data_IF_978341558726
#
_entry.id   IF_978341558726
#
_cell.length_a   1.000
_cell.length_b   1.000
_cell.length_c   1.000
_cell.angle_alpha   90.00
_cell.angle_beta   90.00
_cell.angle_gamma   90.00
#
_symmetry.space_group_name_H-M   'P 1'
#
loop_
_entity.id
_entity.type
_entity.pdbx_description
1 polymer ?
#
# COMPACT_ATOMS: atom_id res chain seq x y z
N UNK A 1 86.80 -31.29 -37.81
CA UNK A 1 85.84 -30.97 -37.13
C UNK A 1 85.93 -30.20 -35.73
N UNK A 2 85.01 -28.91 -36.31
CA UNK A 2 85.01 -28.05 -35.21
C UNK A 2 84.22 -27.09 -36.02
N UNK A 3 82.96 -26.70 -35.57
CA UNK A 3 81.73 -25.79 -36.15
C UNK A 3 81.45 -24.75 -34.69
N UNK A 4 81.41 -24.02 -34.83
CA UNK A 4 81.02 -22.41 -34.08
C UNK A 4 79.70 -22.35 -33.82
N UNK A 5 79.31 -22.45 -32.81
CA UNK A 5 78.02 -22.47 -32.16
C UNK A 5 77.83 -20.73 -31.89
N UNK A 6 76.68 -20.53 -32.71
CA UNK A 6 75.94 -19.07 -32.56
C UNK A 6 74.31 -19.63 -31.70
N UNK A 7 74.41 -18.62 -31.04
CA UNK A 7 72.91 -18.55 -29.91
C UNK A 7 72.25 -17.26 -30.35
N UNK A 8 71.02 -17.17 -30.88
CA UNK A 8 70.34 -15.97 -30.52
C UNK A 8 68.69 -16.61 -29.60
N UNK A 9 68.88 -15.65 -28.62
CA UNK A 9 67.78 -15.13 -28.10
C UNK A 9 66.72 -15.52 -27.71
N UNK A 10 65.99 -15.70 -26.41
CA UNK A 10 64.37 -16.33 -25.92
C UNK A 10 63.57 -15.16 -26.46
N UNK A 11 62.61 -15.72 -27.63
CA UNK A 11 61.67 -14.98 -27.39
C UNK A 11 60.23 -14.92 -26.22
N UNK A 12 60.71 -13.78 -25.99
CA UNK A 12 59.41 -13.11 -25.22
C UNK A 12 57.77 -13.29 -25.77
N UNK A 13 57.19 -14.48 -25.20
CA UNK A 13 55.84 -14.67 -25.27
C UNK A 13 54.77 -13.77 -24.54
N UNK A 14 54.75 -12.91 -25.51
CA UNK A 14 52.93 -12.11 -24.64
C UNK A 14 51.81 -13.10 -24.95
N UNK A 15 51.38 -12.86 -23.75
CA UNK A 15 50.18 -14.02 -23.66
C UNK A 15 49.02 -13.04 -23.29
N UNK A 16 48.50 -11.98 -24.60
CA UNK A 16 47.41 -11.48 -24.31
C UNK A 16 46.03 -12.16 -22.85
N UNK A 17 46.37 -11.36 -22.11
CA UNK A 17 44.82 -11.54 -21.39
C UNK A 17 43.52 -10.79 -21.80
N UNK A 18 42.88 -11.84 -23.00
CA UNK A 18 41.55 -11.35 -23.02
C UNK A 18 40.92 -11.69 -21.56
N UNK A 19 40.03 -9.89 -21.33
CA UNK A 19 39.10 -9.84 -19.59
C UNK A 19 37.77 -10.90 -20.15
N UNK A 20 37.48 -11.07 -18.90
CA UNK A 20 35.69 -12.08 -19.24
C UNK A 20 34.68 -10.95 -19.56
N UNK A 21 33.64 -11.48 -20.01
CA UNK A 21 32.82 -10.65 -20.81
C UNK A 21 31.80 -9.69 -19.42
N UNK A 22 32.07 -10.15 -17.90
CA UNK A 22 31.60 -9.97 -17.18
C UNK A 22 31.74 -7.97 -17.15
N UNK A 23 32.28 -7.41 -17.59
CA UNK A 23 32.74 -5.79 -17.31
C UNK A 23 32.35 -4.83 -18.47
N UNK A 24 31.93 -5.68 -19.44
CA UNK A 24 30.89 -4.84 -20.47
C UNK A 24 29.72 -4.81 -20.58
N UNK A 25 28.62 -5.64 -19.55
CA UNK A 25 27.60 -5.34 -19.02
C UNK A 25 27.08 -4.89 -17.97
N UNK A 26 28.40 -4.31 -17.50
CA UNK A 26 28.28 -3.62 -16.23
C UNK A 26 28.56 -2.15 -16.63
N UNK A 27 29.63 -1.92 -17.84
CA UNK A 27 29.63 -0.99 -18.66
C UNK A 27 28.52 -0.28 -19.05
N UNK A 28 27.90 -0.79 -19.64
CA UNK A 28 26.82 -0.72 -20.45
C UNK A 28 25.31 0.02 -19.60
N UNK A 29 25.26 -0.58 -18.49
CA UNK A 29 24.01 -1.00 -17.32
C UNK A 29 24.45 0.63 -16.83
N UNK A 30 25.82 0.86 -16.82
CA UNK A 30 26.06 2.86 -16.02
C UNK A 30 26.19 3.42 -17.31
N UNK A 31 26.01 3.33 -17.86
CA UNK A 31 25.96 3.93 -19.44
C UNK A 31 24.68 4.16 -19.35
N UNK A 32 23.54 3.39 -19.24
CA UNK A 32 22.06 3.42 -19.23
C UNK A 32 21.56 4.09 -17.89
N UNK A 33 22.36 3.88 -17.16
CA UNK A 33 21.94 4.52 -15.99
C UNK A 33 22.16 6.30 -16.07
N UNK A 34 23.40 6.53 -16.59
CA UNK A 34 23.35 8.16 -16.94
C UNK A 34 22.16 8.52 -17.87
N UNK A 35 22.15 7.83 -18.73
CA UNK A 35 20.86 8.66 -19.79
C UNK A 35 19.81 8.65 -18.73
N UNK A 36 19.26 7.90 -17.82
CA UNK A 36 17.85 8.10 -17.02
C UNK A 36 18.26 9.49 -16.23
N UNK A 37 19.43 9.75 -15.47
CA UNK A 37 19.70 11.35 -14.60
C UNK A 37 19.61 12.33 -15.89
N UNK A 38 19.53 12.51 -17.27
CA UNK A 38 18.73 13.67 -17.84
C UNK A 38 17.73 14.11 -18.13
N UNK A 39 17.13 12.99 -17.66
CA UNK A 39 15.38 13.12 -17.95
C UNK A 39 15.15 14.23 -16.86
N UNK A 40 14.45 15.78 -17.49
CA UNK A 40 13.99 16.62 -16.21
C UNK A 40 12.85 16.03 -15.60
N UNK A 41 11.78 15.33 -16.15
CA UNK A 41 10.73 14.93 -14.89
C UNK A 41 10.99 14.26 -13.84
N UNK A 42 10.95 14.27 -12.87
CA UNK A 42 11.43 13.09 -11.89
C UNK A 42 10.38 12.06 -12.00
N UNK A 43 8.96 12.11 -12.09
CA UNK A 43 8.77 10.88 -12.48
C UNK A 43 9.24 9.93 -13.89
N UNK A 44 9.60 10.10 -14.49
CA UNK A 44 9.89 9.78 -16.26
C UNK A 44 11.23 9.39 -15.54
N UNK A 45 12.24 9.97 -14.65
CA UNK A 45 13.70 10.03 -13.81
C UNK A 45 13.82 8.90 -13.21
N UNK A 46 12.35 8.27 -12.54
CA UNK A 46 12.14 7.50 -11.47
C UNK A 46 12.10 5.79 -12.38
N UNK A 47 11.02 5.96 -13.30
CA UNK A 47 10.74 4.97 -13.63
C UNK A 47 11.55 4.72 -15.16
N UNK A 48 12.52 5.48 -15.45
CA UNK A 48 13.52 4.90 -16.40
C UNK A 48 14.51 4.51 -15.42
N UNK A 49 15.21 4.24 -13.80
CA UNK A 49 15.91 3.48 -13.28
C UNK A 49 14.88 2.24 -12.69
N UNK A 50 13.83 2.49 -12.54
CA UNK A 50 12.77 1.14 -12.21
C UNK A 50 13.09 0.25 -13.34
N UNK A 51 13.31 0.56 -14.92
CA UNK A 51 13.12 -0.29 -15.91
C UNK A 51 14.24 -0.32 -15.97
N UNK A 52 15.47 -0.08 -15.63
CA UNK A 52 16.82 -0.12 -16.00
C UNK A 52 17.37 -1.57 -14.88
N UNK A 53 16.85 -1.28 -13.45
CA UNK A 53 17.25 -1.86 -12.54
C UNK A 53 16.28 -3.07 -12.04
N UNK A 54 15.35 -2.76 -11.81
CA UNK A 54 14.20 -3.72 -11.27
C UNK A 54 13.01 -4.36 -12.26
N UNK A 55 13.66 -3.80 -13.84
CA UNK A 55 12.40 -4.06 -14.50
C UNK A 55 11.03 -3.38 -14.83
N UNK A 56 10.84 -2.97 -15.58
CA UNK A 56 9.44 -2.53 -15.48
C UNK A 56 8.84 -3.15 -14.44
N UNK A 57 8.34 -2.84 -13.20
CA UNK A 57 7.19 -3.66 -12.78
C UNK A 57 5.66 -4.34 -13.44
N UNK A 58 5.90 -5.30 -14.23
CA UNK A 58 4.33 -5.65 -14.81
C UNK A 58 3.50 -5.25 -13.52
N UNK A 59 1.97 -4.63 -13.66
CA UNK A 59 1.02 -4.64 -13.27
C UNK A 59 1.18 -6.08 -12.33
N UNK A 60 1.44 -5.81 -10.60
CA UNK A 60 1.50 -7.38 -10.23
C UNK A 60 -0.07 -7.73 -10.38
N UNK A 61 -0.13 -9.12 -10.98
CA UNK A 61 -1.49 -9.48 -11.51
C UNK A 61 -1.97 -10.22 -10.12
N UNK A 62 -1.29 -10.70 -9.10
CA UNK A 62 -1.35 -10.92 -7.40
C UNK A 62 -0.95 -9.67 -6.74
N UNK A 63 -2.27 -8.61 -6.91
CA UNK A 63 -2.65 -7.67 -5.80
C UNK A 63 -2.91 -8.68 -4.92
N UNK A 64 -2.20 -9.22 -4.05
CA UNK A 64 -2.36 -10.66 -2.77
C UNK A 64 -2.79 -8.97 -1.61
N UNK A 65 -4.28 -9.45 -1.42
CA UNK A 65 -4.90 -8.61 -0.56
C UNK A 65 -4.09 -8.59 0.70
N UNK A 66 -3.64 -6.83 1.26
CA UNK A 66 -2.40 -6.98 2.06
C UNK A 66 -3.05 -7.89 3.29
N UNK A 67 -2.29 -8.68 4.68
CA UNK A 67 -2.45 -9.38 5.83
C UNK A 67 -3.54 -8.79 6.83
N UNK A 68 -3.59 -7.29 7.07
CA UNK A 68 -5.08 -6.43 7.48
C UNK A 68 -6.35 -7.06 6.94
N UNK A 69 -6.58 -7.17 5.27
CA UNK A 69 -7.70 -7.74 4.87
C UNK A 69 -8.20 -9.01 5.01
N UNK A 70 -7.37 -10.13 5.30
CA UNK A 70 -7.71 -10.99 5.49
C UNK A 70 -8.06 -11.31 7.15
N UNK A 71 -7.18 -10.44 7.78
CA UNK A 71 -7.54 -9.94 9.38
C UNK A 71 -9.00 -9.38 9.34
N UNK A 72 -9.11 -8.65 9.18
CA UNK A 72 -10.77 -8.12 8.32
C UNK A 72 -11.61 -9.10 8.45
N UNK A 73 -11.41 -10.07 7.11
CA UNK A 73 -12.45 -11.29 7.08
C UNK A 73 -12.67 -12.50 7.86
N UNK A 74 -11.37 -12.48 8.41
CA UNK A 74 -11.92 -13.59 9.84
C UNK A 74 -12.22 -13.01 11.31
N UNK A 75 -11.96 -11.42 11.27
CA UNK A 75 -12.94 -10.81 12.52
C UNK A 75 -14.81 -11.18 11.98
N UNK A 76 -14.68 -10.63 10.89
CA UNK A 76 -16.56 -9.93 10.22
C UNK A 76 -16.62 -11.65 10.45
N UNK A 77 -16.16 -12.73 9.72
CA UNK A 77 -16.48 -13.84 9.57
C UNK A 77 -17.09 -14.32 11.58
N UNK A 78 -16.93 -13.98 11.94
CA UNK A 78 -17.39 -14.15 13.70
C UNK A 78 -18.49 -13.35 14.43
N UNK A 79 -18.68 -12.51 13.35
CA UNK A 79 -19.68 -11.72 13.69
C UNK A 79 -21.06 -12.20 13.54
N UNK A 80 -22.24 -11.88 14.23
CA UNK A 80 -23.63 -12.65 14.28
C UNK A 80 -24.25 -12.00 13.03
N UNK A 81 -24.93 -12.22 11.89
CA UNK A 81 -25.31 -12.05 10.72
C UNK A 81 -26.39 -10.28 10.48
N UNK A 82 -27.31 -9.95 12.73
CA UNK A 82 -27.62 -8.94 13.22
C UNK A 82 -26.91 -7.80 13.58
N UNK A 83 -25.77 -8.28 14.09
CA UNK A 83 -24.44 -6.86 14.40
C UNK A 83 -23.79 -6.30 13.67
N UNK A 84 -24.77 -5.23 13.21
CA UNK A 84 -24.07 -4.15 12.92
C UNK A 84 -23.03 -2.88 13.48
N UNK A 85 -22.79 -3.13 14.68
CA UNK A 85 -21.86 -2.08 15.42
C UNK A 85 -20.35 -2.45 15.14
N UNK A 86 -19.69 -1.50 15.55
CA UNK A 86 -17.85 -1.42 15.50
C UNK A 86 -17.79 -2.82 16.16
N UNK A 87 -17.14 -3.35 16.11
CA UNK A 87 -16.49 -4.78 16.91
C UNK A 87 -15.07 -4.64 16.89
N UNK A 88 -14.86 -3.78 17.61
CA UNK A 88 -12.67 -4.73 17.95
C UNK A 88 -12.57 -5.55 18.70
N UNK A 89 -11.29 -6.38 17.79
CA UNK A 89 -10.36 -7.03 17.94
C UNK A 89 -9.04 -6.87 18.51
N UNK A 90 -8.22 -7.25 19.46
CA UNK A 90 -7.29 -6.65 20.04
C UNK A 90 -6.19 -8.26 19.72
N UNK A 91 -4.76 -8.29 19.49
CA UNK A 91 -4.13 -9.25 19.15
C UNK A 91 -2.35 -8.80 19.38
N UNK A 92 -1.91 -8.77 20.25
CA UNK A 92 -0.80 -8.34 21.05
C UNK A 92 -1.00 -6.89 21.09
N UNK A 93 0.15 -6.06 20.25
CA UNK A 93 0.04 -4.83 19.77
C UNK A 93 -0.74 -3.76 19.27
N UNK A 94 -1.32 -4.99 17.62
CA UNK A 94 -2.12 -4.78 16.93
C UNK A 94 -3.59 -4.84 17.32
N UNK A 95 -4.33 -3.55 16.57
CA UNK A 95 -5.84 -3.57 17.07
C UNK A 95 -6.42 -3.15 15.77
N UNK A 96 -8.10 -3.89 15.48
CA UNK A 96 -8.73 -3.98 14.44
C UNK A 96 -10.24 -3.84 14.88
N UNK A 97 -10.69 -2.67 14.41
CA UNK A 97 -11.86 -2.28 14.45
C UNK A 97 -12.74 -2.17 13.20
N UNK A 98 -14.17 -2.91 13.17
CA UNK A 98 -14.45 -3.31 12.18
C UNK A 98 -16.17 -2.74 12.20
N UNK A 99 -16.83 -2.08 11.04
CA UNK A 99 -17.96 -1.90 10.97
C UNK A 99 -18.42 -2.33 9.43
N UNK A 100 -19.35 -3.36 9.42
CA UNK A 100 -20.18 -3.86 8.14
C UNK A 100 -20.90 -2.16 7.85
N UNK A 101 -21.50 -2.60 6.22
CA UNK A 101 -22.43 -1.22 5.88
C UNK A 101 -23.51 -1.54 5.82
N UNK A 102 -24.36 -0.72 6.77
CA UNK A 102 -26.03 -0.77 7.13
C UNK A 102 -26.85 -0.45 5.85
N UNK A 103 -28.22 -1.67 5.62
CA UNK A 103 -28.45 -1.72 4.38
C UNK A 103 -27.89 -2.31 3.06
N UNK A 104 -27.33 -3.13 3.10
CA UNK A 104 -26.49 -3.84 1.97
C UNK A 104 -26.40 -5.09 2.53
N UNK A 105 -26.82 -6.26 1.69
CA UNK A 105 -26.73 -7.15 1.48
C UNK A 105 -25.53 -8.08 1.63
N UNK A 106 -24.39 -9.18 2.03
CA UNK A 106 -23.63 -9.52 1.98
C UNK A 106 -23.44 -9.94 0.70
N UNK A 107 -21.89 -9.94 0.23
CA UNK A 107 -20.64 -9.17 0.97
C UNK A 107 -20.85 -7.71 0.89
N UNK A 108 -20.76 -7.29 2.52
CA UNK A 108 -20.80 -5.69 2.67
C UNK A 108 -19.29 -5.04 2.58
N UNK A 109 -19.22 -3.73 2.07
CA UNK A 109 -18.72 -2.48 2.57
C UNK A 109 -18.18 -2.83 3.98
N UNK A 110 -16.98 -3.23 4.38
CA UNK A 110 -16.61 -3.11 5.81
C UNK A 110 -15.86 -1.41 6.05
N UNK A 111 -15.90 -1.00 6.89
CA UNK A 111 -15.11 0.54 7.76
C UNK A 111 -14.44 0.10 8.33
N UNK A 112 -13.01 0.09 8.55
CA UNK A 112 -11.92 -0.41 8.76
C UNK A 112 -11.54 0.70 9.77
N UNK A 113 -10.99 0.28 10.51
CA UNK A 113 -9.91 1.24 11.81
C UNK A 113 -8.75 0.72 12.36
N UNK A 114 -7.71 0.84 12.10
CA UNK A 114 -6.66 -0.33 12.75
C UNK A 114 -5.33 0.45 13.00
N UNK A 115 -4.85 0.16 14.39
CA UNK A 115 -3.36 0.13 14.53
C UNK A 115 -2.26 -1.18 14.03
N UNK A 116 -1.74 -1.16 13.40
CA UNK A 116 -0.74 -2.21 12.73
C UNK A 116 0.82 -1.26 12.70
N UNK A 117 1.72 -1.94 13.45
CA UNK A 117 2.93 -1.37 13.34
C UNK A 117 3.21 -0.77 14.26
N UNK A 118 2.82 0.06 15.10
CA UNK A 118 2.44 1.73 15.55
C UNK A 118 1.66 2.81 14.64
N UNK A 119 0.97 2.27 13.73
CA UNK A 119 0.59 3.52 12.81
C UNK A 119 -1.32 3.20 12.53
N UNK A 120 -2.14 4.26 12.98
CA UNK A 120 -3.06 4.50 12.83
C UNK A 120 -3.76 4.76 11.19
N UNK A 121 -4.49 3.46 10.81
CA UNK A 121 -4.92 3.22 9.66
C UNK A 121 -6.59 3.28 9.38
N UNK A 122 -6.78 4.35 8.24
CA UNK A 122 -8.61 4.64 8.06
C UNK A 122 -8.63 4.19 6.81
N UNK A 123 -9.60 3.08 6.60
CA UNK A 123 -9.99 2.37 5.15
C UNK A 123 -11.71 2.21 5.35
N UNK A 124 -11.68 2.13 3.88
CA UNK A 124 -12.88 1.27 3.31
C UNK A 124 -12.30 -0.31 2.89
N UNK A 125 -13.31 -1.45 3.20
CA UNK A 125 -13.03 -2.86 2.51
C UNK A 125 -14.39 -2.92 1.57
N UNK A 126 -13.66 -3.20 0.14
CA UNK A 126 -14.88 -3.24 -0.99
C UNK A 126 -15.58 -4.62 -1.35
N UNK A 127 -15.90 -5.61 -1.10
CA UNK A 127 -16.46 -6.69 -2.21
C UNK A 127 -16.11 -6.82 -3.47
N UNK A 128 -16.21 -5.59 -3.94
CA UNK A 128 -15.77 -5.13 -5.47
C UNK A 128 -15.20 -4.47 -5.64
N UNK A 129 -13.83 -4.71 -6.58
CA UNK A 129 -13.08 -3.88 -7.03
C UNK A 129 -13.48 -2.38 -7.83
N UNK A 130 -13.21 -1.14 -7.20
CA UNK A 130 -13.48 -0.29 -7.79
C UNK A 130 -11.74 0.53 -8.84
N UNK A 131 -12.91 0.58 -10.05
CA UNK A 131 -11.67 0.85 -11.24
C UNK A 131 -11.55 2.66 -11.10
N UNK A 132 -10.39 3.00 -10.10
CA UNK A 132 -9.55 4.28 -10.22
C UNK A 132 -9.00 4.39 -8.99
N UNK A 133 -7.56 5.25 -9.55
CA UNK A 133 -6.95 5.29 -8.45
C UNK A 133 -7.30 6.62 -7.42
N UNK A 134 -8.09 7.14 -7.15
CA UNK A 134 -8.58 7.56 -6.28
C UNK A 134 -10.10 8.50 -6.24
N UNK A 135 -10.52 8.52 -5.05
CA UNK A 135 -12.21 8.70 -5.09
C UNK A 135 -12.26 9.98 -4.21
N UNK A 136 -13.25 10.75 -4.49
CA UNK A 136 -13.56 12.19 -3.55
C UNK A 136 -15.17 11.59 -2.61
N UNK A 137 -14.58 11.86 -1.42
CA UNK A 137 -15.68 11.60 -0.27
C UNK A 137 -16.11 12.53 0.27
N UNK A 138 -17.11 12.58 0.51
CA UNK A 138 -17.90 13.36 1.96
C UNK A 138 -18.19 12.25 2.78
N UNK A 139 -17.39 12.13 4.07
CA UNK A 139 -17.92 11.74 5.33
C UNK A 139 -18.31 12.50 6.35
N UNK A 140 -19.64 12.06 6.13
CA UNK A 140 -20.60 12.85 7.03
C UNK A 140 -21.39 12.51 8.88
N UNK A 141 -20.17 12.94 9.48
CA UNK A 141 -20.89 12.30 11.08
C UNK A 141 -21.63 13.53 11.92
N UNK A 142 -22.24 12.98 13.00
CA UNK A 142 -23.29 13.97 13.86
C UNK A 142 -22.46 15.51 13.95
N UNK A 143 -21.79 15.25 14.28
CA UNK A 143 -20.97 16.72 14.20
C UNK A 143 -20.40 17.52 13.10
N UNK A 144 -20.22 17.19 11.95
CA UNK A 144 -20.53 17.67 10.77
C UNK A 144 -19.45 16.78 9.43
N UNK A 145 -19.74 17.57 8.41
CA UNK A 145 -19.27 17.30 6.88
C UNK A 145 -17.64 17.39 6.82
N UNK A 146 -16.85 16.19 6.16
CA UNK A 146 -15.48 16.75 5.62
C UNK A 146 -15.39 16.09 4.51
N UNK A 147 -15.08 16.86 3.81
CA UNK A 147 -14.92 16.52 1.72
C UNK A 147 -12.94 15.90 2.06
N UNK A 148 -12.76 14.71 1.36
CA UNK A 148 -11.70 14.11 1.49
C UNK A 148 -11.31 13.16 0.11
N UNK A 149 -10.05 13.11 -0.63
CA UNK A 149 -9.84 12.54 -1.82
C UNK A 149 -8.80 11.18 -1.19
N UNK A 150 -9.63 10.15 -1.03
CA UNK A 150 -8.83 8.83 -0.79
C UNK A 150 -8.41 8.11 -2.04
N UNK A 151 -7.35 7.29 -1.33
CA UNK A 151 -6.44 6.47 -2.09
C UNK A 151 -7.10 5.13 -2.59
N UNK A 152 -7.37 4.58 -3.52
CA UNK A 152 -7.85 3.52 -3.88
C UNK A 152 -5.94 2.28 -3.77
N UNK A 153 -6.81 1.16 -3.77
CA UNK A 153 -5.23 0.20 -3.74
C UNK A 153 -5.83 -1.21 -3.17
N UNK A 154 -4.70 -2.15 -3.28
CA UNK A 154 -5.10 -3.52 -3.15
C UNK A 154 -6.55 -4.45 -4.17
N UNK A 155 -5.57 -4.02 -5.44
CA UNK A 155 -6.58 -4.42 -6.80
C UNK A 155 -7.72 -3.88 -6.81
N UNK A 156 -8.24 -2.18 -6.38
CA UNK A 156 -9.64 -1.85 -6.12
C UNK A 156 -10.24 -1.98 -5.22
N UNK A 157 -10.03 -2.93 -4.18
CA UNK A 157 -10.72 -3.18 -2.80
C UNK A 157 -10.53 -2.46 -1.80
N UNK A 158 -9.69 -1.94 -1.50
CA UNK A 158 -9.33 -1.25 -0.69
C UNK A 158 -9.04 0.55 -0.85
N UNK A 159 -10.42 1.32 -0.12
CA UNK A 159 -10.26 2.98 -0.01
C UNK A 159 -9.86 3.44 1.01
N UNK A 160 -8.72 3.74 1.01
CA UNK A 160 -7.77 4.29 1.81
C UNK A 160 -8.15 5.76 2.19
N UNK A 161 -8.23 6.29 3.54
CA UNK A 161 -8.57 7.52 4.01
C UNK A 161 -7.43 8.06 4.31
N UNK A 162 -6.31 7.73 5.02
CA UNK A 162 -4.47 7.71 5.38
C UNK A 162 -4.22 6.64 6.37
N UNK A 163 -3.06 6.94 6.90
CA UNK A 163 -2.14 6.80 8.00
C UNK A 163 -1.14 7.06 8.29
N UNK A 164 -1.25 7.31 9.62
CA UNK A 164 -0.74 7.88 10.90
C UNK A 164 -1.71 9.05 10.80
N UNK A 165 -1.26 10.75 11.32
CA UNK A 165 -1.67 11.98 11.30
C UNK A 165 -2.84 12.45 10.61
N UNK A 166 -3.26 11.97 9.17
CA UNK A 166 -3.67 11.87 8.18
C UNK A 166 -5.47 11.37 8.81
N UNK A 167 -5.44 10.22 9.04
CA UNK A 167 -5.94 9.10 9.52
C UNK A 167 -7.03 9.45 11.16
N UNK A 168 -5.95 10.01 11.95
CA UNK A 168 -5.97 10.55 13.16
C UNK A 168 -6.97 11.73 13.07
N UNK A 169 -6.63 12.68 12.16
CA UNK A 169 -7.45 13.77 12.21
C UNK A 169 -8.76 13.86 11.80
N UNK A 170 -9.02 12.71 11.31
CA UNK A 170 -10.43 12.13 10.29
C UNK A 170 -10.82 11.46 11.62
N UNK A 171 -10.24 10.58 12.35
CA UNK A 171 -11.07 9.65 13.53
C UNK A 171 -11.41 10.85 14.68
N UNK A 172 -10.54 12.22 14.92
CA UNK A 172 -10.41 13.16 15.82
C UNK A 172 -12.06 13.61 15.97
N UNK A 173 -12.31 13.84 14.27
CA UNK A 173 -13.62 14.45 14.00
C UNK A 173 -14.95 13.77 14.14
N UNK A 174 -15.17 12.42 13.73
CA UNK A 174 -15.35 11.13 14.35
C UNK A 174 -16.12 10.83 15.55
N UNK A 175 -14.84 10.85 16.92
CA UNK A 175 -15.37 10.46 17.96
C UNK A 175 -16.45 10.77 18.55
N UNK A 176 -17.05 11.79 18.58
CA UNK A 176 -18.09 11.76 19.23
C UNK A 176 -19.83 11.74 17.67
N UNK A 177 -19.69 11.22 16.96
CA UNK A 177 -20.08 10.94 15.88
C UNK A 177 -20.76 9.20 16.13
N UNK A 178 -22.02 8.89 16.88
CA UNK A 178 -22.77 7.44 16.89
C UNK A 178 -23.09 7.47 15.17
N UNK A 179 -22.72 7.86 14.02
CA UNK A 179 -23.18 7.18 12.80
C UNK A 179 -21.77 7.96 11.82
N UNK A 180 -21.43 7.24 10.73
CA UNK A 180 -20.74 7.79 9.83
C UNK A 180 -21.73 7.60 7.88
N UNK A 181 -21.88 8.12 7.15
CA UNK A 181 -22.70 8.33 6.20
C UNK A 181 -21.35 8.97 4.88
N UNK A 182 -21.10 7.95 4.03
CA UNK A 182 -20.52 8.46 3.21
C UNK A 182 -21.64 9.23 1.69
N UNK A 183 -20.78 10.22 0.82
CA UNK A 183 -21.00 10.54 -0.37
C UNK A 183 -20.36 10.41 -1.32
N UNK A 184 -20.61 10.11 -2.29
CA UNK A 184 -20.15 9.72 -3.40
C UNK A 184 -20.13 9.74 -4.99
N UNK A 185 -19.45 10.13 -5.98
CA UNK A 185 -20.38 9.88 -7.51
C UNK A 185 -20.20 8.58 -7.74
N UNK A 186 -18.75 7.76 -6.96
CA UNK A 186 -19.33 6.03 -7.28
C UNK A 186 -20.84 5.71 -6.64
N UNK A 187 -21.04 5.43 -6.92
CA UNK A 187 -22.76 4.15 -6.79
C UNK A 187 -22.26 3.30 -5.13
N UNK A 188 -20.93 2.45 -6.00
CA UNK A 188 -20.66 1.39 -4.76
C UNK A 188 -20.17 2.52 -3.19
N UNK A 189 -19.90 3.25 -3.37
CA UNK A 189 -19.44 3.97 -1.81
C UNK A 189 -20.76 5.47 -1.71
N UNK A 190 -21.48 5.58 -2.67
CA UNK A 190 -22.49 6.50 -2.20
C UNK A 190 -23.61 5.82 -1.23
N UNK A 191 -24.06 6.59 -0.33
CA UNK A 191 -25.28 6.15 0.64
C UNK A 191 -24.56 4.80 1.26
N UNK A 192 -23.31 5.03 1.77
CA UNK A 192 -23.09 3.56 2.42
C UNK A 192 -22.80 4.51 4.18
N UNK A 193 -23.57 3.52 5.00
CA UNK A 193 -24.08 4.34 6.03
C UNK A 193 -23.28 3.34 7.21
N UNK A 194 -22.47 3.64 8.35
CA UNK A 194 -21.88 2.75 9.56
C UNK A 194 -22.22 3.21 10.72
N UNK A 195 -22.97 1.94 11.69
CA UNK A 195 -22.97 2.58 13.51
C UNK A 195 -21.62 2.37 13.74
N UNK A 196 -21.13 3.69 14.69
CA UNK A 196 -19.99 3.72 15.37
C UNK A 196 -20.07 3.20 17.09
N UNK A 197 -21.30 3.62 16.98
CA UNK A 197 -22.21 3.78 18.83
C UNK A 197 -20.84 4.97 19.33
N UNK A 198 -20.68 4.36 20.20
CA UNK A 198 -19.50 5.43 21.35
C UNK A 198 -17.75 5.07 20.71
N UNK A 199 -18.24 5.77 19.61
CA UNK A 199 -16.64 5.38 19.31
C UNK A 199 -15.63 6.14 20.35
N UNK A 200 -15.91 6.92 20.59
CA UNK A 200 -14.92 7.43 21.84
C UNK A 200 -14.13 6.42 22.48
N UNK A 201 -14.90 5.52 23.64
CA UNK A 201 -15.55 4.81 24.26
C UNK A 201 -14.27 3.42 23.36
N UNK A 202 -14.78 3.05 22.08
CA UNK A 202 -14.15 1.81 21.56
C UNK A 202 -13.30 1.67 21.15
N UNK A 203 -12.84 3.04 20.43
CA UNK A 203 -11.19 3.32 19.84
C UNK A 203 -10.20 3.27 20.59
N UNK A 204 -10.63 3.30 21.76
CA UNK A 204 -9.79 3.47 23.29
C UNK A 204 -8.37 2.60 23.10
N UNK A 205 -8.35 1.43 22.90
CA UNK A 205 -7.39 0.37 23.11
C UNK A 205 -6.62 -0.02 21.91
N UNK A 206 -6.90 1.23 20.65
CA UNK A 206 -6.46 1.62 19.07
C UNK A 206 -5.69 3.07 19.62
N UNK A 207 -6.34 3.60 20.41
CA UNK A 207 -5.38 5.20 20.65
C UNK A 207 -4.04 4.65 21.54
N UNK A 208 -4.17 3.90 22.79
CA UNK A 208 -3.40 3.30 23.72
C UNK A 208 -2.28 2.90 22.49
N UNK A 209 -2.78 1.78 21.80
CA UNK A 209 -1.56 0.79 20.76
C UNK A 209 -1.16 1.96 19.84
N UNK A 210 -1.76 3.13 19.18
CA UNK A 210 -1.13 3.58 18.63
C UNK A 210 -0.51 5.27 18.85
N UNK A 211 -0.55 5.06 20.37
CA UNK A 211 -0.35 6.39 21.20
C UNK A 211 -0.60 7.86 20.75
N UNK A 212 -1.93 7.53 20.80
CA UNK A 212 -2.64 9.55 20.44
C UNK A 212 -4.59 9.88 20.87
#
# INVERSE_FOLDING_TARGET
MTRPFAYPLPLLILAWLAGPPAQADEAARLAEARQCATLDSRLERLHCYDALFQGTPAPSADDELPALWQAVLDQEARRDDDAFGLLAGVSGDEVLLTAPALGRVPPRPVLVISCQEWITRFQLHLPEALDAPRVELRLRGDRGDLTQTWRIRGGGHVVSGGRGLPAIDTLRRLLDSETLSLTSEREALDGLRFELGDLREQIQPLRDACRW
#
